data_IF_584075817752
#
_entry.id   IF_584075817752
#
_cell.length_a   1.000
_cell.length_b   1.000
_cell.length_c   1.000
_cell.angle_alpha   90.00
_cell.angle_beta   90.00
_cell.angle_gamma   90.00
#
_symmetry.space_group_name_H-M   'P 1'
#
loop_
_entity.id
_entity.type
_entity.pdbx_description
1 polymer ?
#
# COMPACT_ATOMS: atom_id res chain seq x y z
N UNK A 1 -6.49 50.47 12.41
CA UNK A 1 -7.67 50.42 11.47
C UNK A 1 -7.03 50.77 9.87
N UNK A 2 -6.33 49.69 9.59
CA UNK A 2 -4.90 50.03 8.32
C UNK A 2 -5.59 50.48 7.24
N UNK A 3 -5.04 50.89 6.30
CA UNK A 3 -5.06 51.12 5.03
C UNK A 3 -5.69 50.14 4.01
N UNK A 4 -5.55 49.36 4.58
CA UNK A 4 -6.00 47.80 3.75
C UNK A 4 -7.08 47.95 3.34
N UNK A 5 -8.16 48.23 4.59
CA UNK A 5 -9.85 48.29 4.52
C UNK A 5 -9.98 49.21 3.03
N UNK A 6 -9.31 50.22 2.86
CA UNK A 6 -9.55 51.28 1.66
C UNK A 6 -9.35 50.91 0.89
N UNK A 7 -8.02 49.78 0.20
CA UNK A 7 -7.69 49.77 -1.39
C UNK A 7 -8.69 48.03 -1.58
N UNK A 8 -9.47 47.59 0.03
CA UNK A 8 -10.33 46.51 -0.78
C UNK A 8 -11.99 46.35 -0.93
N UNK A 9 -12.33 47.90 -1.28
CA UNK A 9 -13.05 48.72 -1.59
C UNK A 9 -13.08 49.15 -2.41
N UNK A 10 -12.02 49.60 -3.54
CA UNK A 10 -12.57 50.04 -5.06
C UNK A 10 -11.80 49.08 -6.28
N UNK A 11 -12.07 47.82 -5.63
CA UNK A 11 -12.43 47.14 -6.56
C UNK A 11 -13.11 46.89 -7.54
N UNK A 12 -14.29 47.42 -7.44
CA UNK A 12 -15.44 47.44 -8.44
C UNK A 12 -15.87 48.97 -9.24
N UNK A 13 -14.89 49.63 -8.36
CA UNK A 13 -15.19 51.23 -9.12
C UNK A 13 -13.58 51.29 -10.55
N UNK A 14 -12.30 50.63 -10.40
CA UNK A 14 -11.39 51.01 -11.20
C UNK A 14 -12.20 49.88 -12.92
N UNK A 15 -12.53 49.31 -12.48
CA UNK A 15 -13.49 48.01 -13.95
C UNK A 15 -14.36 48.84 -14.42
N UNK A 16 -15.08 49.59 -13.80
CA UNK A 16 -16.34 50.09 -14.42
C UNK A 16 -15.55 51.35 -15.12
N UNK A 17 -14.64 52.43 -14.95
CA UNK A 17 -14.17 53.05 -15.85
C UNK A 17 -13.48 53.03 -16.88
N UNK A 18 -12.99 51.36 -17.41
CA UNK A 18 -12.35 50.95 -18.46
C UNK A 18 -13.66 50.30 -19.79
N UNK A 19 -14.86 50.56 -19.38
CA UNK A 19 -15.88 49.84 -20.02
C UNK A 19 -16.50 51.09 -20.65
N UNK A 20 -16.33 52.19 -20.32
CA UNK A 20 -17.41 53.06 -20.71
C UNK A 20 -16.70 54.17 -21.68
N UNK A 21 -15.34 54.13 -22.27
CA UNK A 21 -14.99 55.27 -23.12
C UNK A 21 -14.45 54.26 -24.73
N UNK A 22 -14.54 52.46 -24.50
CA UNK A 22 -14.00 52.02 -25.47
C UNK A 22 -15.58 51.66 -26.47
N UNK A 23 -15.60 51.75 -27.80
CA UNK A 23 -16.38 51.65 -28.81
C UNK A 23 -16.09 49.81 -28.58
N UNK A 24 -17.25 49.18 -29.25
CA UNK A 24 -17.23 47.72 -29.05
C UNK A 24 -16.40 46.44 -29.12
N UNK A 25 -16.04 45.52 -28.27
CA UNK A 25 -15.18 44.31 -28.57
C UNK A 25 -14.13 44.26 -28.84
N UNK A 26 -13.39 43.43 -28.47
CA UNK A 26 -13.62 42.12 -28.64
C UNK A 26 -13.24 41.81 -26.80
N UNK A 27 -13.92 41.23 -26.26
CA UNK A 27 -14.10 40.05 -25.16
C UNK A 27 -12.89 39.01 -25.72
N UNK A 28 -12.24 38.84 -26.43
CA UNK A 28 -11.39 37.55 -26.82
C UNK A 28 -10.04 37.91 -26.06
N UNK A 29 -9.65 39.49 -26.18
CA UNK A 29 -8.12 40.05 -25.23
C UNK A 29 -8.27 39.48 -23.67
N UNK A 30 -9.52 39.72 -23.15
CA UNK A 30 -9.62 39.66 -21.59
C UNK A 30 -9.63 37.93 -21.16
N UNK A 31 -10.13 37.00 -22.14
CA UNK A 31 -10.15 35.89 -22.02
C UNK A 31 -8.90 35.00 -22.06
N UNK A 32 -8.12 35.25 -22.94
CA UNK A 32 -6.57 34.94 -23.23
C UNK A 32 -5.46 35.71 -22.23
N UNK A 33 -5.85 36.63 -21.83
CA UNK A 33 -4.82 36.73 -20.78
C UNK A 33 -5.30 36.51 -19.31
N UNK A 34 -6.17 36.15 -18.68
CA UNK A 34 -6.77 35.31 -17.51
C UNK A 34 -5.88 34.20 -17.42
N UNK A 35 -6.02 32.99 -18.20
CA UNK A 35 -4.96 31.71 -17.66
C UNK A 35 -3.21 32.15 -18.05
N UNK A 36 -2.80 33.48 -18.52
CA UNK A 36 -1.38 34.15 -18.12
C UNK A 36 -1.10 34.20 -17.04
N UNK A 37 -2.00 35.41 -16.50
CA UNK A 37 -1.58 36.04 -15.15
C UNK A 37 -2.09 34.84 -13.72
N UNK A 38 -2.86 34.12 -14.03
CA UNK A 38 -2.96 32.54 -13.23
C UNK A 38 -2.16 32.15 -12.69
N UNK A 39 -1.50 31.62 -13.83
CA UNK A 39 0.19 31.10 -13.78
C UNK A 39 1.18 31.52 -12.97
N UNK A 40 1.24 32.83 -13.65
CA UNK A 40 2.18 33.28 -12.92
C UNK A 40 2.02 33.96 -11.54
N UNK A 41 0.71 34.15 -11.11
CA UNK A 41 0.47 34.37 -9.34
C UNK A 41 0.58 33.13 -9.31
N UNK A 42 0.37 31.83 -9.50
CA UNK A 42 0.87 30.56 -9.05
C UNK A 42 2.06 30.44 -8.63
N UNK A 43 2.74 30.63 -9.62
CA UNK A 43 4.19 29.97 -9.48
C UNK A 43 4.82 31.28 -8.56
N UNK A 44 4.53 32.34 -8.48
CA UNK A 44 5.03 33.41 -7.51
C UNK A 44 4.60 32.69 -6.18
N UNK A 45 3.28 32.61 -6.04
CA UNK A 45 3.00 32.32 -4.43
C UNK A 45 3.86 30.86 -4.11
N UNK A 46 3.63 29.93 -4.91
CA UNK A 46 4.97 28.76 -5.13
C UNK A 46 6.08 28.78 -5.05
N UNK A 47 6.62 30.11 -5.05
CA UNK A 47 8.40 30.35 -5.05
C UNK A 47 7.97 31.06 -3.51
N UNK A 48 7.13 32.18 -2.89
CA UNK A 48 7.28 32.49 -2.36
C UNK A 48 6.79 31.64 -1.11
N UNK A 49 5.85 30.17 -1.28
CA UNK A 49 5.88 29.59 -0.08
C UNK A 49 6.93 28.81 -0.34
N UNK A 50 7.51 28.29 -0.98
CA UNK A 50 9.09 27.69 -1.00
C UNK A 50 10.17 28.52 -0.07
N UNK A 51 10.06 29.57 -0.04
CA UNK A 51 11.29 30.49 0.77
C UNK A 51 10.82 30.52 1.86
N UNK A 52 9.22 30.46 2.37
CA UNK A 52 9.43 30.59 3.78
C UNK A 52 9.35 29.33 4.53
N UNK A 53 8.97 28.21 3.36
CA UNK A 53 9.20 26.97 4.31
C UNK A 53 10.97 26.81 4.30
N UNK A 54 11.87 27.49 3.46
CA UNK A 54 13.12 27.28 3.50
C UNK A 54 13.85 27.73 4.50
N UNK A 55 13.12 28.81 5.31
CA UNK A 55 13.72 29.25 6.74
C UNK A 55 13.59 28.59 7.68
N UNK A 56 12.50 27.57 7.49
CA UNK A 56 12.42 25.93 8.43
C UNK A 56 13.45 25.14 8.94
N UNK A 57 14.47 25.34 7.83
CA UNK A 57 15.54 24.51 7.76
C UNK A 57 17.24 25.37 8.03
N UNK A 58 16.94 26.48 8.16
CA UNK A 58 17.95 27.39 8.88
C UNK A 58 17.73 27.08 10.35
N UNK A 59 16.59 26.77 10.76
CA UNK A 59 16.67 26.46 12.58
C UNK A 59 17.92 25.61 13.26
N UNK A 60 18.31 25.82 14.20
CA UNK A 60 19.28 25.02 14.95
C UNK A 60 18.74 23.40 15.06
N UNK A 61 17.09 24.07 15.97
CA UNK A 61 16.79 23.02 16.54
C UNK A 61 15.68 22.17 15.59
N UNK A 62 15.74 22.61 14.27
CA UNK A 62 15.33 21.20 12.84
C UNK A 62 15.99 20.13 12.81
N UNK A 63 17.18 20.60 12.86
CA UNK A 63 18.29 19.38 12.47
C UNK A 63 18.17 18.38 13.75
N UNK A 64 18.39 18.91 15.23
CA UNK A 64 17.83 18.20 16.44
C UNK A 64 16.72 17.33 16.31
N UNK A 65 15.31 18.04 16.06
CA UNK A 65 14.38 17.57 15.95
C UNK A 65 13.95 16.46 15.02
N UNK A 66 14.88 16.85 13.84
CA UNK A 66 14.68 16.00 12.84
C UNK A 66 15.96 14.49 12.83
N UNK A 67 16.81 14.62 13.47
CA UNK A 67 18.00 13.44 13.77
C UNK A 67 16.92 12.61 15.04
N UNK A 68 16.37 13.16 16.05
CA UNK A 68 15.63 12.62 16.97
C UNK A 68 14.40 11.73 16.16
N UNK A 69 13.63 12.66 15.41
CA UNK A 69 12.69 11.33 14.19
C UNK A 69 12.90 10.54 13.63
N UNK A 70 14.74 10.39 13.13
CA UNK A 70 15.18 9.43 11.89
C UNK A 70 15.49 8.83 12.80
N UNK A 71 16.10 8.87 14.51
CA UNK A 71 16.94 7.64 15.16
C UNK A 71 15.08 6.95 15.83
N UNK A 72 13.97 7.30 15.96
CA UNK A 72 12.81 6.83 16.31
C UNK A 72 12.17 6.12 15.31
N UNK A 73 11.98 6.33 13.96
CA UNK A 73 11.70 5.96 13.16
C UNK A 73 12.97 4.51 12.24
N UNK A 74 14.20 4.55 12.45
CA UNK A 74 15.24 4.00 12.02
C UNK A 74 15.43 2.50 13.05
N UNK A 75 15.27 2.69 14.66
CA UNK A 75 15.17 1.74 15.81
C UNK A 75 14.32 1.46 15.68
N UNK A 76 13.07 1.66 15.14
CA UNK A 76 11.73 1.17 15.41
C UNK A 76 11.76 -0.70 14.56
N UNK A 77 11.36 -1.75 14.96
CA UNK A 77 11.19 -2.78 14.61
C UNK A 77 10.86 -3.04 13.63
N UNK A 78 8.89 -2.43 13.63
CA UNK A 78 7.82 -2.56 12.89
C UNK A 78 8.22 -1.68 11.27
N UNK A 79 9.00 -2.04 10.84
CA UNK A 79 8.87 -1.46 9.69
C UNK A 79 8.15 -2.05 8.36
N UNK A 80 7.58 -1.29 7.74
CA UNK A 80 6.16 -1.34 6.70
C UNK A 80 6.63 -2.39 6.15
N UNK A 81 8.04 -2.96 5.36
CA UNK A 81 8.48 -3.63 4.78
C UNK A 81 7.90 -5.12 5.60
N UNK A 82 8.28 -5.29 6.99
CA UNK A 82 8.48 -6.19 8.04
C UNK A 82 6.78 -6.61 8.24
N UNK A 83 5.76 -5.73 8.26
CA UNK A 83 4.50 -5.87 7.68
C UNK A 83 3.59 -6.64 6.92
N UNK A 84 4.23 -6.27 5.51
CA UNK A 84 3.96 -6.94 4.29
C UNK A 84 4.10 -8.53 4.43
N UNK A 85 5.30 -8.48 4.91
CA UNK A 85 6.33 -9.73 5.11
C UNK A 85 5.15 -10.69 6.31
N UNK A 86 5.28 -10.30 7.53
CA UNK A 86 4.34 -11.16 8.06
C UNK A 86 2.85 -11.08 7.87
N UNK A 87 2.57 -10.43 6.95
CA UNK A 87 1.06 -10.75 6.21
C UNK A 87 1.27 -11.98 5.20
N UNK A 88 2.09 -12.05 4.78
CA UNK A 88 2.05 -13.43 3.55
C UNK A 88 2.55 -14.54 4.03
N UNK A 89 3.32 -14.45 5.14
CA UNK A 89 3.52 -15.77 5.89
C UNK A 89 2.57 -15.75 6.87
N UNK A 90 1.71 -15.10 7.40
CA UNK A 90 -0.04 -15.78 7.85
C UNK A 90 -0.53 -16.34 7.28
N UNK A 91 -0.74 -15.72 5.72
CA UNK A 91 -1.41 -16.78 4.71
C UNK A 91 -1.08 -17.69 4.23
N UNK A 92 0.31 -18.08 4.35
CA UNK A 92 1.54 -19.72 3.99
C UNK A 92 0.87 -20.73 5.14
N UNK A 93 1.34 -19.68 6.23
CA UNK A 93 0.35 -20.36 7.34
C UNK A 93 -0.82 -21.49 7.51
N UNK A 94 -1.48 -20.11 7.17
CA UNK A 94 -3.17 -20.14 7.09
C UNK A 94 -3.41 -21.50 5.57
N UNK A 95 -2.87 -21.33 4.51
CA UNK A 95 -3.04 -22.66 3.93
C UNK A 95 -2.71 -23.76 4.13
N UNK A 96 -1.39 -23.58 4.79
CA UNK A 96 -0.21 -25.14 5.75
C UNK A 96 -1.68 -25.78 6.46
N UNK A 97 -2.14 -24.84 7.44
CA UNK A 97 -2.66 -25.50 8.48
C UNK A 97 -4.41 -26.13 7.48
N UNK A 98 -4.97 -25.75 6.55
CA UNK A 98 -6.11 -26.05 6.01
C UNK A 98 -5.26 -27.52 5.22
N UNK A 99 -4.56 -26.97 5.04
CA UNK A 99 -3.62 -28.19 4.43
C UNK A 99 -3.52 -29.86 4.85
N UNK A 100 -3.24 -29.49 6.22
CA UNK A 100 -2.83 -30.34 7.19
C UNK A 100 -3.73 -31.03 7.32
N UNK A 101 -5.50 -30.23 8.00
CA UNK A 101 -6.68 -30.82 8.60
C UNK A 101 -7.00 -31.62 7.28
N UNK A 102 -7.16 -31.50 6.06
CA UNK A 102 -7.73 -32.45 5.31
C UNK A 102 -6.51 -33.45 5.03
N UNK A 103 -5.46 -33.48 4.93
CA UNK A 103 -4.30 -34.80 5.29
C UNK A 103 -5.20 -35.55 6.38
N UNK A 104 -4.70 -34.97 7.91
CA UNK A 104 -5.96 -35.93 9.14
C UNK A 104 -6.61 -36.10 8.49
N UNK A 105 -7.69 -35.81 7.42
CA UNK A 105 -9.10 -36.03 7.74
C UNK A 105 -9.12 -37.59 6.71
N UNK A 106 -7.78 -36.96 5.69
CA UNK A 106 -7.70 -38.62 4.67
C UNK A 106 -7.12 -39.76 5.33
N UNK A 107 -6.00 -39.43 6.41
CA UNK A 107 -5.26 -40.45 7.14
C UNK A 107 -6.24 -41.55 8.28
N UNK A 108 -7.31 -40.62 8.94
CA UNK A 108 -8.07 -40.95 9.59
C UNK A 108 -9.37 -42.07 8.95
N UNK A 109 -9.21 -41.43 7.74
CA UNK A 109 -10.24 -42.51 6.93
C UNK A 109 -9.55 -43.97 6.35
N UNK A 110 -8.32 -43.51 5.45
CA UNK A 110 -7.31 -44.66 5.85
C UNK A 110 -7.21 -45.84 6.88
N UNK A 111 -7.15 -44.96 8.08
CA UNK A 111 -6.90 -46.04 8.87
C UNK A 111 -8.03 -47.03 9.87
N UNK A 112 -9.27 -46.19 9.47
CA UNK A 112 -10.44 -46.70 9.83
C UNK A 112 -10.42 -47.75 8.82
N UNK A 113 -10.96 -47.75 7.51
CA UNK A 113 -10.60 -48.56 6.25
C UNK A 113 -9.69 -50.14 6.52
N UNK A 114 -8.39 -49.55 6.98
CA UNK A 114 -7.43 -50.81 7.68
C UNK A 114 -7.88 -51.39 8.43
N UNK A 115 -8.64 -50.64 9.52
CA UNK A 115 -9.18 -51.41 11.17
C UNK A 115 -10.16 -52.09 10.79
N UNK A 116 -11.56 -52.13 9.98
CA UNK A 116 -12.78 -52.74 9.67
C UNK A 116 -12.50 -53.64 8.09
N UNK A 117 -11.78 -53.58 7.49
CA UNK A 117 -11.69 -54.38 6.13
C UNK A 117 -10.18 -55.45 6.14
N UNK A 118 -10.28 -56.39 6.21
CA UNK A 118 -9.46 -56.91 6.36
C UNK A 118 -8.30 -57.36 4.65
N UNK A 119 -8.84 -57.15 3.67
CA UNK A 119 -8.72 -57.72 2.43
C UNK A 119 -7.95 -55.82 1.86
N UNK A 120 -8.23 -54.41 2.68
CA UNK A 120 -7.48 -53.58 2.44
C UNK A 120 -6.06 -53.79 3.65
N UNK A 121 -6.51 -53.95 4.54
CA UNK A 121 -5.42 -54.13 5.22
C UNK A 121 -3.88 -55.04 4.65
N UNK A 122 -4.53 -56.32 3.99
CA UNK A 122 -3.56 -57.35 3.50
C UNK A 122 -3.36 -56.67 2.13
N UNK A 123 -3.47 -55.74 1.39
CA UNK A 123 -3.18 -55.18 0.15
C UNK A 123 -2.49 -54.29 0.48
N UNK A 124 -2.77 -53.45 1.77
CA UNK A 124 -1.63 -52.37 2.19
C UNK A 124 -0.18 -52.73 2.61
N UNK A 125 -0.59 -54.13 3.29
CA UNK A 125 0.69 -54.46 4.14
C UNK A 125 1.59 -55.11 2.58
N UNK A 126 0.88 -55.55 1.66
CA UNK A 126 2.02 -56.19 0.51
C UNK A 126 2.51 -55.08 0.02
N UNK A 127 1.86 -53.78 -0.62
CA UNK A 127 2.16 -52.97 -1.75
C UNK A 127 3.26 -52.04 -0.89
N UNK A 128 2.77 -51.76 0.48
CA UNK A 128 4.01 -50.80 1.19
C UNK A 128 4.88 -51.15 1.97
N UNK A 129 4.84 -52.44 2.33
CA UNK A 129 5.68 -53.01 3.26
C UNK A 129 5.98 -54.72 3.20
N UNK A 130 5.68 -54.86 1.78
CA UNK A 130 5.97 -56.49 1.31
C UNK A 130 5.82 -57.48 2.04
N UNK A 131 4.80 -57.40 2.69
CA UNK A 131 4.69 -58.40 3.85
C UNK A 131 3.86 -59.78 3.39
N UNK A 132 4.60 -60.80 3.56
CA UNK A 132 3.84 -62.14 3.00
C UNK A 132 2.76 -62.89 4.44
N UNK A 133 2.34 -63.73 3.84
CA UNK A 133 1.91 -64.95 5.29
C UNK A 133 2.52 -65.95 4.91
N UNK A 134 3.41 -66.70 6.82
CA UNK A 134 4.33 -67.61 6.85
C UNK A 134 4.32 -68.54 5.55
N UNK A 135 2.95 -69.32 5.23
CA UNK A 135 2.92 -70.29 4.30
C UNK A 135 2.99 -69.97 2.87
N UNK A 136 3.45 -68.83 2.38
CA UNK A 136 3.35 -67.84 0.92
C UNK A 136 4.34 -68.07 0.48
N UNK A 137 4.74 -68.42 -0.57
CA UNK A 137 5.99 -68.67 -0.85
C UNK A 137 6.01 -67.38 -2.58
N UNK A 138 6.79 -66.55 -2.42
CA UNK A 138 6.84 -65.58 -3.73
C UNK A 138 7.97 -65.83 -4.36
N UNK A 139 7.82 -66.25 -5.62
CA UNK A 139 8.43 -66.10 -7.25
C UNK A 139 8.88 -65.11 -7.84
N UNK A 140 10.01 -64.59 -7.74
CA UNK A 140 10.91 -63.27 -8.74
C UNK A 140 11.33 -64.14 -10.17
N UNK A 141 10.73 -63.58 -11.16
CA UNK A 141 10.95 -63.97 -12.39
C UNK A 141 11.78 -62.68 -13.00
N UNK A 142 13.41 -63.12 -12.94
CA UNK A 142 14.37 -61.99 -13.92
C UNK A 142 14.59 -62.40 -15.26
#
# INVERSE_FOLDING_TARGET
MTLWRFLKANKSFVLNLCCLVSKPKPTFICEKINPFLNNYLLSIYYIYNVKKHLKIFKNRYFYTSFALLLILFIFEDTNIFNLYKMKSELKEIQIQNANKENEIKQVKLKTYQLSTNKAELEKFAREHYLMKKNDEVIYLFK
#
